data_IF_246746855674
#
_entry.id   IF_246746855674
#
_cell.length_a   1.000
_cell.length_b   1.000
_cell.length_c   1.000
_cell.angle_alpha   90.00
_cell.angle_beta   90.00
_cell.angle_gamma   90.00
#
_symmetry.space_group_name_H-M   'P 1'
#
loop_
_entity.id
_entity.type
_entity.pdbx_description
1 polymer ?
#
# COMPACT_ATOMS: atom_id res chain seq x y z
N UNK A 1 -6.16 -18.12 19.83
CA UNK A 1 -4.74 -18.07 19.15
C UNK A 1 -4.65 -16.81 18.91
N UNK A 2 -3.86 -15.86 18.92
CA UNK A 2 -3.43 -14.28 18.62
C UNK A 2 -2.81 -14.61 18.11
N UNK A 3 -3.55 -14.60 16.45
CA UNK A 3 -2.33 -14.64 15.33
C UNK A 3 -1.87 -13.18 15.65
N UNK A 4 -0.44 -13.46 15.69
CA UNK A 4 0.47 -12.08 15.59
C UNK A 4 0.22 -11.53 13.93
N UNK A 5 -0.04 -10.44 13.76
CA UNK A 5 -0.41 -9.81 12.66
C UNK A 5 0.92 -9.10 12.00
N UNK A 6 2.25 -9.00 12.70
CA UNK A 6 3.56 -9.09 11.87
C UNK A 6 4.54 -9.87 12.93
N UNK A 7 5.43 -10.10 12.01
CA UNK A 7 6.74 -10.48 12.86
C UNK A 7 7.71 -9.34 12.56
N UNK A 8 8.91 -9.80 13.02
CA UNK A 8 9.79 -9.05 13.25
C UNK A 8 11.12 -9.88 12.59
N UNK A 9 11.67 -9.91 12.01
CA UNK A 9 13.25 -10.87 11.51
C UNK A 9 14.10 -10.38 11.46
N UNK A 10 15.35 -11.20 11.77
CA UNK A 10 17.00 -10.74 11.07
C UNK A 10 17.51 -11.61 10.07
N UNK A 11 18.18 -10.73 8.90
CA UNK A 11 18.82 -11.30 8.46
C UNK A 11 20.09 -10.41 7.80
N UNK A 12 21.08 -10.76 7.10
CA UNK A 12 22.21 -10.42 6.22
C UNK A 12 21.89 -9.23 5.46
N UNK A 13 20.81 -9.40 4.79
CA UNK A 13 20.06 -8.73 3.79
C UNK A 13 18.62 -8.47 4.03
N UNK A 14 17.99 -7.63 3.77
CA UNK A 14 16.59 -7.17 3.42
C UNK A 14 15.77 -8.35 3.41
N UNK A 15 16.59 -9.23 1.77
CA UNK A 15 15.27 -10.59 1.41
C UNK A 15 15.58 -11.56 2.26
N UNK A 16 16.53 -11.60 2.68
CA UNK A 16 16.86 -12.93 3.74
C UNK A 16 15.71 -12.75 5.01
N UNK A 17 15.69 -11.71 5.74
CA UNK A 17 15.16 -11.05 6.55
C UNK A 17 13.36 -11.50 6.41
N UNK A 18 12.77 -11.01 5.28
CA UNK A 18 11.94 -10.91 4.59
C UNK A 18 11.54 -12.73 4.18
N UNK A 19 12.10 -12.75 3.61
CA UNK A 19 12.14 -14.70 3.45
C UNK A 19 12.12 -15.53 5.07
N UNK A 20 12.78 -15.08 5.67
CA UNK A 20 12.47 -15.77 6.89
C UNK A 20 11.01 -15.65 7.54
N UNK A 21 10.92 -14.24 7.54
CA UNK A 21 9.39 -13.60 7.91
C UNK A 21 7.91 -14.22 7.22
N UNK A 22 8.09 -14.56 5.89
CA UNK A 22 6.92 -15.22 5.40
C UNK A 22 6.95 -16.51 5.44
N UNK A 23 7.62 -17.34 6.02
CA UNK A 23 7.51 -18.13 6.68
C UNK A 23 7.12 -18.61 7.95
N UNK A 24 7.27 -17.76 8.40
CA UNK A 24 6.89 -17.53 9.70
C UNK A 24 5.38 -17.48 10.01
N UNK A 25 5.42 -16.62 8.80
CA UNK A 25 3.71 -16.31 9.12
C UNK A 25 2.86 -17.01 7.69
N UNK A 26 3.50 -17.63 7.26
CA UNK A 26 2.83 -18.78 6.52
C UNK A 26 2.33 -18.23 5.08
N UNK A 27 2.74 -17.09 4.83
CA UNK A 27 2.07 -16.50 3.81
C UNK A 27 2.93 -16.27 2.56
N UNK A 28 2.71 -15.48 1.42
CA UNK A 28 3.40 -15.11 0.23
C UNK A 28 3.83 -13.80 0.49
N UNK A 29 5.27 -13.03 -0.21
CA UNK A 29 5.48 -11.70 -0.32
C UNK A 29 4.81 -11.10 -0.95
N UNK A 30 3.69 -11.35 -1.69
CA UNK A 30 2.48 -10.37 -2.23
C UNK A 30 1.66 -10.35 -1.18
N UNK A 31 1.10 -10.72 0.09
CA UNK A 31 0.18 -11.07 0.80
C UNK A 31 1.20 -10.18 2.14
N UNK A 32 2.29 -9.65 2.06
CA UNK A 32 2.55 -8.84 3.24
C UNK A 32 3.43 -7.65 3.25
N UNK A 33 3.39 -6.34 4.06
CA UNK A 33 3.98 -5.21 4.00
C UNK A 33 5.11 -5.61 4.60
N UNK A 34 6.26 -4.46 4.13
CA UNK A 34 7.64 -4.54 5.04
C UNK A 34 8.30 -3.67 5.39
N UNK A 35 8.91 -3.22 6.64
CA UNK A 35 9.10 -1.93 6.98
C UNK A 35 10.67 -2.21 7.71
N UNK A 36 11.52 -1.68 7.16
CA UNK A 36 12.92 -1.72 7.49
C UNK A 36 13.17 -1.01 8.70
N UNK A 37 13.38 -1.19 10.05
CA UNK A 37 13.54 -1.41 11.04
C UNK A 37 14.95 -0.83 11.50
N UNK A 38 15.93 -1.48 10.84
CA UNK A 38 17.08 -1.30 11.54
C UNK A 38 18.40 -1.67 9.77
N UNK A 39 18.83 -0.91 8.68
CA UNK A 39 19.45 -0.86 7.79
C UNK A 39 20.85 -2.00 7.83
N UNK A 40 21.62 -2.53 9.39
CA UNK A 40 22.68 -3.07 9.54
C UNK A 40 23.29 -2.11 8.72
N UNK A 41 24.21 -2.57 9.70
CA UNK A 41 26.16 -2.18 9.19
C UNK A 41 26.78 -3.07 8.21
N UNK A 42 27.34 -2.58 7.14
CA UNK A 42 28.71 -4.02 6.52
C UNK A 42 29.75 -2.77 7.51
N UNK A 43 30.50 -4.14 7.65
CA UNK A 43 31.42 -3.68 8.20
C UNK A 43 33.09 -4.46 7.47
N UNK A 44 33.98 -4.09 7.41
CA UNK A 44 34.95 -4.35 6.78
C UNK A 44 35.05 -6.13 6.86
N UNK A 45 35.52 -6.73 5.61
CA UNK A 45 35.67 -8.08 5.24
C UNK A 45 34.95 -9.01 6.34
N UNK A 46 33.76 -8.61 7.06
CA UNK A 46 32.84 -9.50 7.52
C UNK A 46 33.12 -9.49 9.25
N UNK A 47 33.83 -8.57 9.80
CA UNK A 47 34.48 -8.24 10.96
C UNK A 47 33.21 -7.32 11.34
N UNK A 48 32.48 -7.37 12.58
CA UNK A 48 32.01 -5.98 12.89
C UNK A 48 30.71 -5.99 12.06
N UNK A 49 29.76 -6.54 11.51
CA UNK A 49 29.04 -6.42 10.70
C UNK A 49 27.52 -6.64 11.83
N UNK A 50 26.46 -5.24 12.21
CA UNK A 50 25.12 -5.27 11.97
C UNK A 50 24.35 -6.22 11.37
N UNK A 51 23.13 -7.37 11.68
CA UNK A 51 22.09 -7.42 10.93
C UNK A 51 21.25 -6.57 10.43
N UNK A 52 20.33 -6.38 9.14
CA UNK A 52 19.54 -5.86 8.77
C UNK A 52 18.07 -6.65 9.89
N UNK A 53 17.56 -5.53 10.24
CA UNK A 53 16.49 -5.77 10.86
C UNK A 53 14.50 -5.15 10.05
N UNK A 54 14.15 -6.45 9.64
CA UNK A 54 12.77 -5.93 9.05
C UNK A 54 11.20 -6.52 10.23
N UNK A 55 10.13 -6.00 9.98
CA UNK A 55 9.48 -5.85 9.95
C UNK A 55 7.94 -6.02 9.49
N UNK A 56 7.69 -7.79 9.48
CA UNK A 56 6.30 -7.87 8.55
C UNK A 56 5.40 -7.90 8.79
N UNK A 57 4.62 -7.37 8.49
CA UNK A 57 3.12 -7.71 8.40
C UNK A 57 2.12 -8.35 7.45
N UNK A 58 1.14 -8.66 7.92
CA UNK A 58 0.23 -9.26 6.78
C UNK A 58 -0.23 -7.96 6.16
N UNK A 59 -0.38 -8.16 4.83
CA UNK A 59 -0.95 -6.91 3.91
C UNK A 59 -2.57 -6.79 4.31
N UNK A 60 -2.90 -5.12 4.89
CA UNK A 60 -4.47 -5.42 5.44
C UNK A 60 -5.02 -5.35 3.88
N UNK A 61 -6.71 -5.79 3.77
CA UNK A 61 -7.09 -5.96 2.90
C UNK A 61 -7.47 -4.07 1.54
N UNK A 62 -7.77 -3.47 2.31
CA UNK A 62 -7.36 -2.08 2.06
C UNK A 62 -6.51 -2.26 1.40
N UNK A 63 -5.31 -2.42 1.67
CA UNK A 63 -3.60 -2.17 1.01
C UNK A 63 -3.46 -3.01 -0.20
N UNK A 64 -4.31 -4.52 -0.16
CA UNK A 64 -4.42 -5.15 -1.79
C UNK A 64 -5.03 -4.24 -2.63
N UNK A 65 -6.27 -3.77 -2.27
CA UNK A 65 -7.17 -2.79 -3.13
C UNK A 65 -6.17 -1.98 -3.48
N UNK A 66 -5.57 -1.07 -2.93
CA UNK A 66 -4.94 0.21 -3.43
C UNK A 66 -3.61 -0.76 -4.41
N UNK A 67 -3.08 -1.86 -4.04
CA UNK A 67 -1.80 -2.24 -5.15
C UNK A 67 -2.72 -2.39 -6.39
N UNK A 68 -4.30 -2.82 -6.39
CA UNK A 68 -4.79 -2.89 -7.71
C UNK A 68 -4.71 -2.09 -8.59
N UNK A 69 -5.71 -0.99 -7.66
CA UNK A 69 -5.59 0.89 -8.67
C UNK A 69 -4.44 0.58 -9.28
N UNK A 70 -3.26 1.20 -8.18
CA UNK A 70 -2.40 1.36 -8.62
C UNK A 70 -1.71 0.70 -10.19
N UNK A 71 -1.93 -0.83 -9.87
CA UNK A 71 -1.62 -1.52 -11.66
C UNK A 71 -2.32 -1.36 -12.58
N UNK A 72 -3.69 -0.74 -12.34
CA UNK A 72 -4.76 -0.40 -13.19
C UNK A 72 -4.11 0.99 -14.30
N UNK A 73 -3.83 1.82 -13.24
CA UNK A 73 -3.41 3.55 -13.61
C UNK A 73 -2.21 3.34 -14.19
N UNK A 74 -1.15 2.13 -13.89
CA UNK A 74 0.20 2.06 -14.60
C UNK A 74 -0.09 1.33 -15.95
N UNK A 75 -1.09 0.17 -16.34
CA UNK A 75 -1.50 0.16 -17.42
C UNK A 75 -2.09 1.12 -18.31
N UNK A 76 -3.07 1.83 -17.96
CA UNK A 76 -3.59 3.22 -18.30
C UNK A 76 -2.36 3.94 -19.01
N UNK A 77 -1.64 4.12 -18.63
CA UNK A 77 -0.23 4.71 -18.61
C UNK A 77 -0.46 5.80 -17.78
N UNK A 78 -0.87 6.38 -16.71
CA UNK A 78 -1.54 7.28 -16.28
C UNK A 78 -0.77 7.03 -15.11
N UNK A 79 -0.02 8.54 -15.08
CA UNK A 79 0.99 9.05 -13.49
C UNK A 79 0.03 9.12 -12.25
N UNK A 80 -0.33 8.67 -11.44
CA UNK A 80 -1.08 8.76 -10.34
C UNK A 80 -0.87 7.96 -9.18
N UNK A 81 -0.70 8.31 -7.64
CA UNK A 81 -0.49 7.51 -6.62
C UNK A 81 -2.41 7.64 -6.12
N UNK A 82 -1.95 6.48 -4.95
CA UNK A 82 -3.50 6.18 -4.42
C UNK A 82 -3.20 5.88 -2.91
N UNK A 83 -4.06 7.10 -2.03
CA UNK A 83 -3.97 6.94 -0.80
C UNK A 83 -5.26 6.08 -0.14
N UNK A 84 -4.74 5.70 1.01
CA UNK A 84 -5.54 5.01 1.73
C UNK A 84 -6.34 6.32 3.17
N UNK A 85 -7.26 6.70 3.11
CA UNK A 85 -8.23 8.07 3.65
C UNK A 85 -9.70 6.94 4.88
N UNK A 86 -10.02 7.90 5.81
CA UNK A 86 -11.28 7.40 6.25
C UNK A 86 -12.14 8.75 6.08
N UNK A 87 -13.19 8.54 5.78
CA UNK A 87 -14.21 9.40 6.09
C UNK A 87 -15.23 8.54 7.13
N UNK A 88 -15.44 9.57 8.46
CA UNK A 88 -15.77 8.65 9.47
C UNK A 88 -16.13 6.97 9.60
N UNK A 89 -16.94 6.36 9.42
CA UNK A 89 -16.68 4.61 9.26
C UNK A 89 -16.26 4.31 7.66
N UNK A 90 -16.46 4.92 7.01
CA UNK A 90 -16.05 4.68 5.44
C UNK A 90 -14.30 4.74 4.84
N UNK A 91 -14.58 3.50 4.39
CA UNK A 91 -13.15 3.28 3.63
C UNK A 91 -12.74 4.55 2.38
N UNK A 92 -11.92 5.13 1.82
CA UNK A 92 -12.01 5.62 0.83
C UNK A 92 -10.09 5.34 0.39
N UNK A 93 -10.34 5.08 -0.74
CA UNK A 93 -9.09 4.79 -1.88
C UNK A 93 -9.24 6.51 -2.67
N UNK A 94 -7.99 7.78 -2.28
CA UNK A 94 -8.20 8.51 -2.52
C UNK A 94 -7.07 8.50 -4.02
N UNK A 95 -7.24 8.60 -5.60
CA UNK A 95 -5.99 9.16 -6.64
C UNK A 95 -5.80 10.47 -6.62
N UNK A 96 -4.71 10.81 -6.85
CA UNK A 96 -4.29 11.78 -7.10
C UNK A 96 -3.49 11.78 -8.48
N UNK A 97 -3.70 12.42 -9.76
CA UNK A 97 -2.90 12.16 -10.96
C UNK A 97 -2.53 13.49 -11.10
N UNK A 98 -1.15 13.23 -12.59
CA UNK A 98 -0.89 14.81 -12.86
C UNK A 98 -1.46 15.04 -13.93
N UNK A 99 -2.86 15.22 -13.98
CA UNK A 99 -3.63 15.94 -15.05
C UNK A 99 -4.60 15.08 -15.53
N UNK A 100 -4.80 13.73 -15.15
CA UNK A 100 -5.65 12.84 -15.71
C UNK A 100 -7.06 12.63 -14.78
N UNK A 101 -7.38 14.10 -14.00
CA UNK A 101 -8.58 13.40 -13.01
C UNK A 101 -9.96 13.63 -13.71
N UNK A 102 -9.95 14.23 -15.03
CA UNK A 102 -11.22 14.34 -15.71
C UNK A 102 -11.07 13.00 -16.57
N UNK A 103 -10.31 12.29 -17.05
CA UNK A 103 -10.02 10.96 -17.60
C UNK A 103 -10.89 9.79 -16.86
N UNK A 104 -10.43 9.84 -15.46
CA UNK A 104 -10.40 9.20 -14.57
C UNK A 104 -11.91 9.27 -14.15
N UNK A 105 -12.58 10.85 -13.77
CA UNK A 105 -13.99 10.79 -13.58
C UNK A 105 -14.85 10.58 -14.55
N UNK A 106 -14.42 10.74 -16.12
CA UNK A 106 -15.28 10.42 -17.04
C UNK A 106 -16.06 10.87 -17.35
N UNK A 107 -17.30 10.99 -18.26
CA UNK A 107 -18.48 11.96 -18.45
C UNK A 107 -19.47 11.71 -17.21
N UNK A 108 -19.66 12.61 -16.64
CA UNK A 108 -21.05 12.05 -15.26
C UNK A 108 -20.46 10.96 -14.24
N UNK A 109 -18.76 11.19 -14.44
CA UNK A 109 -18.33 10.07 -13.46
C UNK A 109 -18.45 8.66 -13.59
N UNK A 110 -19.02 8.22 -15.20
CA UNK A 110 -19.09 6.71 -15.33
C UNK A 110 -18.05 5.91 -15.76
N UNK A 111 -16.82 6.54 -15.69
CA UNK A 111 -15.22 5.48 -15.61
C UNK A 111 -15.23 5.47 -14.46
N UNK A 112 -15.51 6.35 -13.46
CA UNK A 112 -15.06 6.23 -12.09
C UNK A 112 -15.96 5.22 -10.88
N UNK A 113 -16.84 5.49 -11.65
CA UNK A 113 -18.50 3.78 -11.49
C UNK A 113 -17.92 2.57 -11.80
N UNK A 114 -17.18 2.55 -13.20
CA UNK A 114 -17.13 1.20 -13.61
C UNK A 114 -15.30 0.81 -13.17
N UNK A 115 -14.47 1.84 -12.90
CA UNK A 115 -13.46 1.52 -12.13
C UNK A 115 -13.99 1.14 -10.36
N UNK A 116 -14.67 1.43 -9.87
CA UNK A 116 -15.17 1.51 -8.29
C UNK A 116 -15.70 -0.13 -8.44
N UNK A 117 -16.45 -0.05 -9.72
CA UNK A 117 -16.90 -1.44 -9.76
C UNK A 117 -16.59 -2.92 -9.85
N UNK A 118 -15.18 -2.82 -10.93
CA UNK A 118 -14.40 -3.50 -10.99
C UNK A 118 -13.66 -4.14 -10.65
N UNK A 119 -12.72 -2.94 -9.51
CA UNK A 119 -12.05 -3.35 -8.35
C UNK A 119 -12.70 -3.70 -7.10
N UNK A 120 -14.01 -3.33 -6.91
CA UNK A 120 -14.80 -4.39 -5.86
C UNK A 120 -14.83 -5.53 -5.99
N UNK A 121 -15.08 -5.86 -7.23
CA UNK A 121 -15.71 -7.25 -7.93
C UNK A 121 -13.95 -8.27 -7.45
N UNK A 122 -12.88 -7.46 -7.94
CA UNK A 122 -11.51 -7.85 -7.98
C UNK A 122 -11.30 -8.23 -6.28
N UNK A 123 -11.35 -7.35 -5.77
CA UNK A 123 -11.25 -7.40 -4.33
C UNK A 123 -11.66 -8.42 -3.39
N UNK A 124 -13.33 -8.60 -3.79
CA UNK A 124 -14.20 -9.36 -3.24
C UNK A 124 -14.22 -11.39 -3.40
N UNK A 125 -13.11 -11.13 -5.06
CA UNK A 125 -12.47 -12.58 -5.33
C UNK A 125 -11.65 -13.08 -4.66
N UNK A 126 -10.95 -11.78 -4.57
CA UNK A 126 -9.19 -12.09 -3.65
C UNK A 126 -9.84 -12.21 -2.13
N UNK A 127 -10.88 -12.10 -1.47
CA UNK A 127 -11.44 -12.57 -0.21
C UNK A 127 -11.63 -11.36 0.84
N UNK A 128 -11.15 -10.16 -0.08
CA UNK A 128 -11.50 -9.03 0.92
C UNK A 128 -12.82 -8.43 0.82
N UNK A 129 -13.34 -8.33 1.61
CA UNK A 129 -14.98 -7.72 1.91
C UNK A 129 -15.27 -6.53 2.75
N UNK A 130 -14.19 -6.14 2.81
CA UNK A 130 -14.07 -4.66 3.17
C UNK A 130 -15.02 -3.24 2.18
N UNK A 131 -15.76 -2.93 2.51
CA UNK A 131 -16.46 -1.93 1.68
C UNK A 131 -15.53 -0.54 1.65
N UNK A 132 -15.41 0.09 0.60
CA UNK A 132 -14.47 1.05 0.29
C UNK A 132 -14.98 2.17 -0.94
N UNK A 133 -14.65 3.02 -0.98
CA UNK A 133 -15.40 4.16 -2.03
C UNK A 133 -13.74 4.42 -3.29
N UNK A 134 -13.99 4.37 -4.08
CA UNK A 134 -12.35 5.10 -5.01
C UNK A 134 -13.01 6.85 -5.50
N UNK A 135 -12.02 7.67 -5.06
CA UNK A 135 -12.70 8.95 -5.19
C UNK A 135 -11.53 9.57 -6.43
N UNK A 136 -11.30 10.54 -6.90
CA UNK A 136 -10.44 11.11 -7.78
C UNK A 136 -10.66 12.43 -7.42
N UNK A 137 -9.22 13.20 -7.17
CA UNK A 137 -8.59 14.52 -6.53
C UNK A 137 -9.08 14.87 -5.27
N UNK A 138 -9.30 16.05 -4.71
CA UNK A 138 -8.70 16.12 -3.37
C UNK A 138 -7.85 16.96 -2.51
N UNK A 139 -6.78 17.65 -3.39
CA UNK A 139 -5.60 18.42 -2.62
C UNK A 139 -5.92 19.52 -1.84
N UNK A 140 -7.14 20.23 -2.19
CA UNK A 140 -7.30 21.69 -1.87
C UNK A 140 -7.08 22.04 -0.35
N UNK A 141 -6.27 22.24 0.26
CA UNK A 141 -5.95 23.22 1.42
C UNK A 141 -4.95 22.28 2.13
N UNK A 142 -3.55 22.05 2.07
CA UNK A 142 -2.79 21.87 3.35
C UNK A 142 -1.38 22.60 3.50
N UNK A 143 -1.43 23.84 2.17
CA UNK A 143 0.09 24.20 2.25
C UNK A 143 -0.62 25.63 2.39
N UNK A 144 -0.83 25.74 3.99
CA UNK A 144 -1.25 27.26 4.38
C UNK A 144 -1.42 26.96 5.72
N UNK A 145 -0.31 26.78 6.79
CA UNK A 145 0.49 26.89 7.68
C UNK A 145 1.52 25.98 8.04
N UNK A 146 2.61 26.29 6.95
CA UNK A 146 3.95 26.72 7.74
C UNK A 146 4.64 27.81 7.64
N UNK A 147 4.90 28.31 9.05
CA UNK A 147 5.61 29.74 8.61
C UNK A 147 4.10 30.97 9.03
N UNK A 148 3.93 31.07 10.89
CA UNK A 148 4.03 31.98 11.26
C UNK A 148 4.25 31.65 12.81
N UNK A 149 5.73 31.94 13.23
CA UNK A 149 6.20 32.25 14.85
C UNK A 149 6.25 31.20 15.11
#
# INVERSE_FOLDING_TARGET
MSSKEYCIETGKTVDEAVDKAIKNLACSRADVEVEIIDKGKKGFLGIFSSPVTVRVSLQGGLSKVKTIIQDILVLMDIDGQVFEAKEGKINILRIYTAGYDGLLIGRGGKTLNALQHVVSRMARKSGIRLPFYIRVGDYKQQQGKSHAR
#
